data_IF_422111651498
#
_entry.id   IF_422111651498
#
_cell.length_a   1.000
_cell.length_b   1.000
_cell.length_c   1.000
_cell.angle_alpha   90.00
_cell.angle_beta   90.00
_cell.angle_gamma   90.00
#
_symmetry.space_group_name_H-M   'P 1'
#
loop_
_entity.id
_entity.type
_entity.pdbx_description
1 polymer ?
#
# COMPACT_ATOMS: atom_id res chain seq x y z
N UNK A 1 -23.88 -23.01 -0.84
CA UNK A 1 -23.61 -21.55 -0.38
C UNK A 1 -24.95 -21.29 -1.69
N UNK A 2 -25.91 -20.47 -0.78
CA UNK A 2 -27.66 -20.13 -1.39
C UNK A 2 -27.09 -19.19 -2.62
N UNK A 3 -26.29 -18.37 -1.85
CA UNK A 3 -26.43 -16.84 -2.70
C UNK A 3 -24.81 -17.13 -2.94
N UNK A 4 -24.35 -17.20 -4.03
CA UNK A 4 -22.02 -17.22 -4.40
C UNK A 4 -22.17 -15.61 -4.54
N UNK A 5 -23.35 -15.08 -5.16
CA UNK A 5 -23.03 -13.62 -5.93
C UNK A 5 -22.60 -12.47 -4.70
N UNK A 6 -23.92 -12.78 -3.50
CA UNK A 6 -23.89 -12.43 -2.29
C UNK A 6 -22.49 -12.39 -1.82
N UNK A 7 -22.19 -13.59 -0.96
CA UNK A 7 -21.06 -13.93 -0.59
C UNK A 7 -19.79 -12.87 -1.34
N UNK A 8 -19.30 -13.27 -2.52
CA UNK A 8 -18.37 -12.93 -3.44
C UNK A 8 -18.88 -10.93 -3.12
N UNK A 9 -19.95 -10.68 -2.92
CA UNK A 9 -19.82 -8.94 -3.22
C UNK A 9 -19.58 -8.61 -1.64
N UNK A 10 -19.69 -9.26 -0.50
CA UNK A 10 -19.37 -9.00 0.43
C UNK A 10 -18.21 -9.20 0.55
N UNK A 11 -17.33 -10.20 0.26
CA UNK A 11 -16.28 -10.22 0.31
C UNK A 11 -15.23 -9.18 -0.84
N UNK A 12 -15.53 -8.14 -1.29
CA UNK A 12 -15.64 -7.46 -2.46
C UNK A 12 -15.02 -5.82 -1.17
N UNK A 13 -16.15 -5.85 -0.39
CA UNK A 13 -17.01 -4.61 0.28
C UNK A 13 -15.98 -4.82 1.35
N UNK A 14 -15.38 -5.87 1.53
CA UNK A 14 -14.70 -6.22 2.94
C UNK A 14 -13.25 -5.88 2.39
N UNK A 15 -12.57 -5.98 1.25
CA UNK A 15 -11.14 -6.19 0.50
C UNK A 15 -11.25 -4.54 0.20
N UNK A 16 -12.76 -4.09 -0.44
CA UNK A 16 -11.96 -2.30 -0.74
C UNK A 16 -12.09 -1.58 0.83
N UNK A 17 -12.44 -2.16 1.84
CA UNK A 17 -12.31 -1.69 3.10
C UNK A 17 -10.82 -1.62 3.49
N UNK A 18 -10.34 -2.67 2.72
CA UNK A 18 -8.92 -2.77 3.57
C UNK A 18 -8.60 -3.78 4.56
N UNK A 19 -9.62 -4.72 4.87
CA UNK A 19 -9.54 -5.63 5.72
C UNK A 19 -8.94 -7.08 5.64
N UNK A 20 -8.29 -7.23 3.97
CA UNK A 20 -7.70 -8.25 3.45
C UNK A 20 -7.50 -7.75 1.97
N UNK A 21 -6.20 -7.91 1.08
CA UNK A 21 -5.90 -7.55 -0.23
C UNK A 21 -5.08 -9.19 -1.08
N UNK A 22 -4.96 -8.74 -2.18
CA UNK A 22 -4.93 -9.33 -2.93
C UNK A 22 -3.49 -9.15 -3.26
N UNK A 23 -2.20 -10.37 -2.99
CA UNK A 23 -0.98 -10.32 -3.30
C UNK A 23 -0.23 -9.38 -3.51
N UNK A 24 -0.73 -9.33 -5.49
CA UNK A 24 0.09 -9.14 -6.40
C UNK A 24 -0.74 -8.36 -7.45
N UNK A 25 -1.76 -7.09 -6.86
CA UNK A 25 -2.43 -6.53 -7.59
C UNK A 25 -2.96 -5.17 -6.61
N UNK A 26 -3.25 -4.22 -7.25
CA UNK A 26 -3.54 -2.71 -6.69
C UNK A 26 -4.60 -2.69 -6.46
N UNK A 27 -5.74 -3.41 -7.52
CA UNK A 27 -7.24 -3.49 -7.07
C UNK A 27 -7.64 -4.34 -6.01
N UNK A 28 -8.12 -3.35 -5.46
CA UNK A 28 -8.83 -4.18 -3.75
C UNK A 28 -10.00 -4.69 -4.33
N UNK A 29 -10.04 -6.08 -5.06
CA UNK A 29 -11.13 -7.21 -5.00
C UNK A 29 -11.32 -8.38 -5.38
N UNK A 30 -11.95 -8.72 -5.09
CA UNK A 30 -12.24 -10.28 -4.78
C UNK A 30 -12.51 -11.12 -5.60
N UNK A 31 -11.98 -12.09 -6.10
CA UNK A 31 -11.98 -12.53 -7.64
C UNK A 31 -12.38 -14.67 -7.13
N UNK A 32 -13.15 -14.74 -7.57
CA UNK A 32 -13.99 -16.01 -7.30
C UNK A 32 -12.62 -17.25 -8.42
N UNK A 33 -11.39 -16.85 -8.08
CA UNK A 33 -10.76 -18.12 -8.69
C UNK A 33 -9.33 -18.39 -7.88
N UNK A 34 -8.26 -18.35 -8.12
CA UNK A 34 -7.10 -18.99 -7.63
C UNK A 34 -6.53 -17.76 -7.07
N UNK A 35 -6.96 -17.17 -7.27
CA UNK A 35 -5.90 -15.43 -6.43
C UNK A 35 -5.40 -15.48 -5.16
N UNK A 36 -4.05 -15.04 -4.89
CA UNK A 36 -3.97 -15.29 -2.92
C UNK A 36 -4.31 -13.74 -2.67
N UNK A 37 -4.54 -14.20 -1.41
CA UNK A 37 -5.22 -12.45 -0.64
C UNK A 37 -4.07 -13.12 0.87
N UNK A 38 -4.35 -11.79 1.10
CA UNK A 38 -3.52 -11.74 2.75
C UNK A 38 -4.77 -11.09 3.25
N UNK A 39 -4.65 -11.33 4.85
CA UNK A 39 -5.36 -10.12 6.15
C UNK A 39 -4.25 -9.05 5.90
N UNK A 40 -4.89 -7.95 6.55
CA UNK A 40 -4.26 -6.95 6.72
C UNK A 40 -4.14 -6.59 8.19
N UNK A 41 -3.22 -6.23 8.84
CA UNK A 41 -2.52 -5.80 10.28
C UNK A 41 -3.43 -5.20 11.12
N UNK A 42 -3.81 -5.32 12.41
CA UNK A 42 -5.48 -4.80 13.40
C UNK A 42 -4.84 -3.30 13.00
N UNK A 43 -3.24 -2.58 13.03
CA UNK A 43 -2.71 -1.31 12.66
C UNK A 43 -3.43 -0.21 11.68
N UNK A 44 -3.28 -1.13 10.23
CA UNK A 44 -4.22 -0.79 9.41
C UNK A 44 -5.44 -0.84 9.01
N UNK A 45 -6.31 -1.32 10.11
CA UNK A 45 -7.73 -1.04 10.44
C UNK A 45 -8.11 0.17 10.37
N UNK A 46 -9.18 0.43 9.04
CA UNK A 46 -10.15 1.49 9.32
C UNK A 46 -10.63 1.82 10.39
N UNK A 47 -10.82 1.26 11.29
CA UNK A 47 -11.49 1.47 12.50
C UNK A 47 -10.49 2.24 13.59
N UNK A 48 -9.35 2.69 13.09
CA UNK A 48 -8.54 3.16 13.92
C UNK A 48 -8.44 4.84 13.00
N UNK A 49 -9.26 5.15 12.42
CA UNK A 49 -9.33 6.34 12.18
C UNK A 49 -8.54 6.95 11.02
N UNK A 50 -7.52 6.39 10.67
CA UNK A 50 -6.27 6.89 9.95
C UNK A 50 -6.94 8.33 8.97
N UNK A 51 -5.72 9.11 8.93
CA UNK A 51 -5.98 10.46 8.47
C UNK A 51 -4.15 10.43 7.43
N UNK A 52 -4.16 9.70 6.56
CA UNK A 52 -2.66 10.17 6.65
C UNK A 52 -2.17 11.27 5.07
N UNK A 53 -1.51 11.93 5.82
CA UNK A 53 -1.23 13.09 5.11
C UNK A 53 -0.26 12.61 3.78
N UNK A 54 -0.15 14.22 2.68
CA UNK A 54 0.12 13.93 1.69
C UNK A 54 1.89 13.56 2.21
N UNK A 55 2.48 14.32 2.88
CA UNK A 55 4.01 13.98 3.59
C UNK A 55 4.22 11.95 3.97
N UNK A 56 3.39 11.65 4.49
CA UNK A 56 3.25 10.25 4.43
C UNK A 56 3.40 9.79 3.43
N UNK A 57 2.28 9.56 2.42
CA UNK A 57 2.85 9.11 1.37
C UNK A 57 3.90 9.24 0.53
N UNK A 58 4.43 10.41 0.58
CA UNK A 58 5.89 11.02 -0.31
C UNK A 58 7.08 10.78 0.06
N UNK A 59 6.96 9.84 2.19
CA UNK A 59 7.55 8.94 2.27
C UNK A 59 7.44 7.63 2.12
N UNK A 60 6.61 7.26 2.16
CA UNK A 60 6.54 5.65 1.27
C UNK A 60 6.81 5.76 0.08
N UNK A 61 6.05 6.51 -0.84
CA UNK A 61 6.37 6.44 -2.16
C UNK A 61 7.99 6.19 -2.28
N UNK A 62 9.03 7.47 -1.56
CA UNK A 62 10.61 7.90 -1.66
C UNK A 62 10.97 6.28 -1.21
N UNK A 63 10.52 6.01 0.30
CA UNK A 63 11.21 4.52 0.13
C UNK A 63 11.04 3.48 -0.81
N UNK A 64 10.02 3.45 -1.33
CA UNK A 64 9.91 2.29 -2.40
C UNK A 64 10.73 2.45 -3.72
N UNK A 65 11.25 3.51 -3.46
CA UNK A 65 12.27 3.66 -5.01
C UNK A 65 13.50 3.46 -4.35
N UNK A 66 14.12 3.76 -3.10
CA UNK A 66 15.03 3.44 -2.97
C UNK A 66 15.42 1.83 -2.68
N UNK A 67 14.50 0.80 -2.51
CA UNK A 67 14.91 -0.43 -2.68
C UNK A 67 15.14 -1.31 -3.83
N UNK A 68 15.05 -0.78 -4.87
CA UNK A 68 15.39 -1.25 -6.10
C UNK A 68 15.29 -2.94 -6.44
N UNK A 69 14.34 -2.86 -6.27
CA UNK A 69 13.31 -4.84 -6.04
C UNK A 69 12.08 -3.77 -7.05
N UNK A 70 12.24 -5.28 -8.28
CA UNK A 70 10.93 -5.07 -9.47
C UNK A 70 9.74 -5.20 -8.67
N UNK A 71 9.44 -6.01 -7.74
CA UNK A 71 8.07 -5.74 -6.72
C UNK A 71 7.89 -4.78 -5.71
N UNK A 72 8.47 -4.08 -6.14
CA UNK A 72 8.37 -2.45 -5.19
C UNK A 72 8.46 -1.37 -6.13
N UNK A 73 8.64 -1.42 -7.64
CA UNK A 73 8.67 -0.61 -8.63
C UNK A 73 7.13 0.59 -8.40
N UNK A 74 7.51 1.79 -8.76
CA UNK A 74 6.23 2.04 -8.29
C UNK A 74 5.27 1.76 -10.07
N UNK A 75 4.32 1.81 -9.37
CA UNK A 75 2.89 1.76 -10.84
C UNK A 75 3.13 3.16 -11.40
N UNK A 76 3.02 3.45 -12.80
CA UNK A 76 2.59 5.20 -13.54
C UNK A 76 1.92 6.05 -13.15
N UNK A 77 0.52 5.68 -11.99
CA UNK A 77 0.14 6.83 -11.35
C UNK A 77 0.56 6.93 -10.05
N UNK A 78 1.51 6.23 -9.38
CA UNK A 78 2.35 6.22 -8.25
C UNK A 78 3.72 7.25 -8.62
N UNK A 79 4.05 6.86 -9.68
CA UNK A 79 5.57 7.96 -10.20
C UNK A 79 5.04 8.89 -10.63
N UNK A 80 3.73 9.71 -11.25
CA UNK A 80 3.32 10.50 -11.42
C UNK A 80 2.58 11.47 -9.93
N UNK A 81 2.52 10.76 -9.16
CA UNK A 81 1.77 11.06 -7.70
C UNK A 81 3.28 11.46 -6.89
N UNK A 82 4.88 11.20 -6.98
CA UNK A 82 5.50 11.26 -6.18
C UNK A 82 6.24 12.75 -7.15
N UNK A 83 6.04 12.45 -8.39
CA UNK A 83 6.37 13.53 -9.47
C UNK A 83 5.78 14.95 -8.76
N UNK A 84 4.42 14.60 -8.35
CA UNK A 84 3.41 16.29 -7.92
C UNK A 84 4.13 16.21 -7.00
N UNK A 85 4.05 15.48 -5.53
CA UNK A 85 4.69 15.57 -4.43
C UNK A 85 6.51 15.99 -4.47
N UNK A 86 6.92 15.61 -5.18
CA UNK A 86 8.66 16.29 -5.34
C UNK A 86 8.23 17.91 -5.61
N UNK A 87 7.43 18.23 -6.31
CA UNK A 87 7.39 19.24 -6.72
C UNK A 87 6.42 20.51 -5.18
N UNK A 88 5.57 19.69 -5.12
CA UNK A 88 4.60 20.33 -3.63
C UNK A 88 6.00 20.28 -2.39
N UNK A 89 6.64 19.67 -2.34
CA UNK A 89 7.48 19.62 -1.18
C UNK A 89 8.66 19.68 -1.23
N UNK A 90 9.15 20.80 -2.69
CA UNK A 90 10.67 20.73 -2.96
C UNK A 90 11.60 21.58 -2.06
N UNK A 91 11.03 22.40 -1.13
CA UNK A 91 11.60 22.86 0.08
C UNK A 91 12.04 21.98 1.26
N UNK A 92 11.18 20.64 1.40
CA UNK A 92 11.34 20.08 2.35
C UNK A 92 12.09 18.75 2.40
N UNK A 93 11.84 18.35 0.87
CA UNK A 93 12.04 16.95 0.29
C UNK A 93 13.37 16.08 0.85
N UNK A 94 14.18 16.87 1.29
CA UNK A 94 15.36 16.49 1.90
C UNK A 94 15.15 15.71 3.39
N UNK A 95 14.43 16.34 4.08
CA UNK A 95 13.84 15.72 5.56
C UNK A 95 12.66 14.46 5.04
N UNK A 96 12.20 14.32 3.82
CA UNK A 96 11.40 13.26 3.21
C UNK A 96 12.25 12.22 2.70
N UNK A 97 13.06 12.47 2.45
CA UNK A 97 14.67 11.46 2.02
C UNK A 97 15.01 10.72 2.77
N UNK A 98 15.50 11.76 4.19
CA UNK A 98 15.73 11.34 5.62
C UNK A 98 15.56 10.06 6.02
N UNK A 99 13.34 10.51 6.34
CA UNK A 99 12.73 9.86 6.75
C UNK A 99 12.36 8.60 6.07
N UNK A 100 12.60 8.77 4.84
CA UNK A 100 12.57 7.64 4.15
C UNK A 100 13.24 6.34 3.97
N UNK A 101 15.09 7.11 4.27
CA UNK A 101 15.85 6.37 4.30
C UNK A 101 16.26 5.67 6.02
N UNK A 102 15.72 6.48 7.09
CA UNK A 102 15.90 5.80 8.04
C UNK A 102 14.81 4.33 8.29
N UNK A 103 13.09 4.81 7.95
CA UNK A 103 12.50 4.15 7.58
C UNK A 103 13.28 2.33 7.25
N UNK A 104 13.77 2.56 5.58
CA UNK A 104 14.54 1.72 5.01
C UNK A 104 15.71 0.82 5.51
N UNK A 105 16.72 1.90 6.21
CA UNK A 105 17.33 0.99 7.54
C UNK A 105 16.80 0.00 8.12
N UNK A 106 15.80 0.54 9.10
CA UNK A 106 15.15 -0.59 9.85
C UNK A 106 14.09 -1.47 9.32
N UNK A 107 13.58 -1.41 8.49
CA UNK A 107 13.25 -2.51 7.52
C UNK A 107 14.01 -3.40 6.91
N UNK A 108 15.53 -3.09 6.52
CA UNK A 108 16.90 -3.66 6.33
C UNK A 108 16.80 -5.13 7.58
N UNK A 109 16.46 -4.75 8.34
CA UNK A 109 16.98 -5.09 9.86
C UNK A 109 16.23 -6.26 10.37
N UNK A 110 14.88 -6.43 9.33
CA UNK A 110 13.79 -7.60 9.50
C UNK A 110 14.09 -8.79 8.99
N UNK A 111 13.79 -10.02 8.43
CA UNK A 111 14.17 -11.08 8.59
C UNK A 111 13.36 -10.79 7.34
N UNK A 112 13.61 -11.66 5.65
CA UNK A 112 13.02 -11.49 4.35
C UNK A 112 12.20 -11.74 4.11
N UNK A 113 11.45 -12.71 4.96
CA UNK A 113 9.77 -12.74 4.37
C UNK A 113 8.89 -11.96 5.78
N UNK A 114 9.09 -11.40 6.44
CA UNK A 114 8.26 -10.36 7.52
C UNK A 114 8.52 -9.57 6.55
N UNK A 115 9.94 -9.30 6.06
CA UNK A 115 9.96 -8.08 5.08
C UNK A 115 9.17 -7.55 4.12
N UNK A 116 8.77 -8.84 3.66
CA UNK A 116 7.49 -9.14 2.62
C UNK A 116 5.82 -8.78 3.03
N UNK A 117 5.66 -9.00 3.92
CA UNK A 117 4.62 -9.28 4.20
C UNK A 117 4.24 -7.53 4.97
N UNK A 118 5.44 -6.80 5.44
CA UNK A 118 5.05 -5.57 5.61
C UNK A 118 4.79 -4.48 4.83
N UNK A 119 5.69 -5.01 3.52
CA UNK A 119 5.90 -4.34 2.64
C UNK A 119 4.43 -4.23 1.81
N UNK A 120 3.86 -5.40 1.96
CA UNK A 120 2.68 -5.78 0.89
C UNK A 120 1.23 -5.46 1.67
N UNK A 121 1.59 -5.43 3.48
CA UNK A 121 0.36 -4.96 4.25
C UNK A 121 0.41 -3.15 4.14
N UNK A 122 1.84 -2.15 4.32
CA UNK A 122 1.87 -1.00 3.83
C UNK A 122 1.45 -0.48 2.61
N UNK A 123 1.43 -1.49 1.25
CA UNK A 123 1.20 -0.97 0.53
C UNK A 123 -0.31 -1.14 0.15
N UNK A 124 -1.16 -2.23 0.52
CA UNK A 124 -2.41 -2.17 0.75
C UNK A 124 -3.03 -1.18 1.68
N UNK A 125 -2.60 -0.78 2.89
CA UNK A 125 -3.21 0.53 3.13
C UNK A 125 -3.04 2.12 2.89
N UNK A 126 -1.66 2.16 1.11
CA UNK A 126 -2.03 2.81 0.66
C UNK A 126 -2.74 2.90 -0.78
N UNK A 127 -3.18 1.30 -0.64
CA UNK A 127 -3.94 1.16 -1.96
C UNK A 127 -5.33 1.79 -1.37
N UNK A 128 -6.03 1.51 -0.30
CA UNK A 128 -7.15 2.40 0.55
C UNK A 128 -7.11 3.90 0.19
N UNK A 129 -6.11 4.63 0.43
CA UNK A 129 -5.96 6.14 0.75
C UNK A 129 -5.63 7.00 -0.54
N UNK A 130 -4.82 6.01 -1.23
CA UNK A 130 -4.40 6.77 -2.45
C UNK A 130 -4.86 5.28 -3.36
N UNK A 131 -6.18 5.62 -3.65
CA UNK A 131 -6.49 4.11 -4.53
C UNK A 131 -6.18 5.01 -6.40
N UNK A 132 -6.17 3.44 -7.07
CA UNK A 132 -5.91 3.61 -8.45
C UNK A 132 -6.88 4.46 -8.93
N UNK A 133 -6.81 5.39 -10.34
CA UNK A 133 -7.38 5.99 -10.54
C UNK A 133 -8.57 4.90 -11.92
N UNK A 134 -10.15 5.18 -11.41
CA UNK A 134 -10.90 4.66 -11.84
C UNK A 134 -11.60 3.68 -10.76
N UNK A 135 -10.75 3.07 -9.91
CA UNK A 135 -11.02 2.21 -8.56
C UNK A 135 -12.66 2.65 -8.33
#
# INVERSE_FOLDING_TARGET
VEDQQEALHLAHLMASHGYFFPIDDHMLTVKNDNTFYRFQTPYFWPSNCWEPENTDYAVYLCKRTMQNKTRLELADYEAENLARLQKMFSRKWEFIFMQAEAQSKVDKKRDKLERKVLDSQERAFWDVHRPMPGC
#
